data_IF_307923069927
#
_entry.id   IF_307923069927
#
_cell.length_a   1.000
_cell.length_b   1.000
_cell.length_c   1.000
_cell.angle_alpha   90.00
_cell.angle_beta   90.00
_cell.angle_gamma   90.00
#
_symmetry.space_group_name_H-M   'P 1'
#
loop_
_entity.id
_entity.type
_entity.pdbx_description
1 polymer ?
#
# COMPACT_ATOMS: atom_id res chain seq x y z
N UNK A 1 -21.63 2.78 -18.20
CA UNK A 1 -21.14 2.93 -16.88
C UNK A 1 -22.39 3.83 -16.49
N UNK A 2 -21.82 5.69 -16.94
CA UNK A 2 -22.76 6.66 -15.88
C UNK A 2 -24.16 6.19 -16.23
N UNK A 3 -24.85 5.83 -17.77
CA UNK A 3 -25.84 5.77 -17.70
C UNK A 3 -27.22 4.80 -16.74
N UNK A 4 -26.20 4.24 -16.58
CA UNK A 4 -26.92 3.09 -15.60
C UNK A 4 -27.66 3.44 -14.51
N UNK A 5 -27.08 4.42 -13.30
CA UNK A 5 -26.60 5.19 -12.38
C UNK A 5 -27.06 6.13 -12.42
N UNK A 6 -27.08 7.74 -13.48
CA UNK A 6 -27.20 8.55 -13.67
C UNK A 6 -28.78 9.06 -12.86
N UNK A 7 -29.70 8.07 -13.25
CA UNK A 7 -31.13 8.33 -12.45
C UNK A 7 -31.48 7.64 -10.91
N UNK A 8 -29.91 7.27 -10.22
CA UNK A 8 -29.88 7.27 -8.95
C UNK A 8 -29.92 8.07 -7.83
N UNK A 9 -30.60 8.52 -7.49
CA UNK A 9 -30.09 9.56 -6.41
C UNK A 9 -29.08 9.06 -5.25
N UNK A 10 -29.25 7.66 -5.19
CA UNK A 10 -27.88 7.50 -4.25
C UNK A 10 -26.92 7.46 -4.66
N UNK A 11 -26.26 7.61 -6.31
CA UNK A 11 -25.19 7.83 -6.86
C UNK A 11 -25.16 8.88 -6.66
N UNK A 12 -23.48 9.32 -6.00
CA UNK A 12 -23.02 10.88 -5.80
C UNK A 12 -22.07 11.20 -6.82
N UNK A 13 -20.99 10.19 -6.79
CA UNK A 13 -19.96 9.84 -7.63
C UNK A 13 -19.33 8.63 -8.53
N UNK A 14 -18.55 8.82 -9.69
CA UNK A 14 -18.20 7.72 -9.81
C UNK A 14 -16.47 8.51 -10.44
N UNK A 15 -15.64 7.77 -9.87
CA UNK A 15 -14.32 7.93 -9.77
C UNK A 15 -13.60 6.81 -10.42
N UNK A 16 -12.94 7.32 -11.79
CA UNK A 16 -12.02 6.18 -12.23
C UNK A 16 -10.68 6.16 -12.06
N UNK A 17 -10.05 5.06 -11.38
CA UNK A 17 -8.70 4.71 -11.01
C UNK A 17 -7.54 3.56 -11.48
N UNK A 18 -7.34 2.81 -10.86
CA UNK A 18 -6.38 1.74 -11.13
C UNK A 18 -5.47 1.97 -12.15
N UNK A 19 -5.64 1.24 -13.11
CA UNK A 19 -4.33 1.08 -14.39
C UNK A 19 -4.78 2.02 -15.29
N UNK A 20 -6.09 2.29 -15.76
CA UNK A 20 -6.42 3.21 -16.56
C UNK A 20 -5.93 4.45 -16.27
N UNK A 21 -6.37 5.33 -14.81
CA UNK A 21 -5.76 6.13 -14.04
C UNK A 21 -4.49 6.60 -13.88
N UNK A 22 -3.56 5.25 -13.91
CA UNK A 22 -2.07 5.63 -13.65
C UNK A 22 -1.13 5.64 -14.89
N UNK A 23 -2.04 5.52 -16.48
CA UNK A 23 -1.31 5.14 -17.97
C UNK A 23 -0.77 4.04 -17.90
N UNK A 24 -1.15 2.75 -17.18
CA UNK A 24 -0.44 1.47 -17.33
C UNK A 24 -1.36 0.44 -17.71
N UNK A 25 -2.61 1.18 -18.39
CA UNK A 25 -3.86 0.32 -18.77
C UNK A 25 -3.06 -0.72 -19.92
N UNK A 26 -3.65 -1.74 -20.30
CA UNK A 26 -2.98 -3.16 -21.43
C UNK A 26 -4.09 -3.16 -22.08
N UNK A 27 -4.58 -3.41 -22.84
CA UNK A 27 -6.17 -3.93 -23.99
C UNK A 27 -6.35 -4.74 -22.98
N UNK A 28 -6.32 -5.63 -21.83
CA UNK A 28 -6.90 -6.78 -21.38
C UNK A 28 -6.96 -5.88 -19.82
N UNK A 29 -7.00 -4.88 -19.53
CA UNK A 29 -7.17 -4.19 -18.44
C UNK A 29 -8.37 -4.16 -17.90
N UNK A 30 -8.67 -4.46 -16.30
CA UNK A 30 -10.20 -3.39 -15.83
C UNK A 30 -10.04 -1.89 -15.43
N UNK A 31 -11.07 -1.86 -15.27
CA UNK A 31 -11.67 -0.25 -15.39
C UNK A 31 -12.15 -0.27 -13.88
N UNK A 32 -10.62 -0.08 -13.10
CA UNK A 32 -11.11 0.14 -11.45
C UNK A 32 -12.50 1.56 -11.51
N UNK A 33 -13.24 1.85 -10.23
CA UNK A 33 -13.60 2.54 -9.83
C UNK A 33 -13.90 2.90 -8.57
N UNK A 34 -14.38 3.88 -7.98
CA UNK A 34 -14.81 4.20 -6.62
C UNK A 34 -16.07 4.70 -7.12
N UNK A 35 -16.76 4.04 -6.80
CA UNK A 35 -18.63 4.56 -6.32
C UNK A 35 -18.83 5.18 -5.70
N UNK A 36 -19.06 6.32 -5.54
CA UNK A 36 -19.43 7.51 -4.28
C UNK A 36 -21.06 7.76 -4.07
N UNK A 37 -21.13 6.77 -2.73
CA UNK A 37 -22.70 6.70 -2.46
C UNK A 37 -22.88 7.48 -1.34
N UNK A 38 -24.82 7.93 -1.32
CA UNK A 38 -24.98 8.92 -0.20
C UNK A 38 -24.65 7.95 1.12
N UNK A 39 -24.81 8.21 2.23
CA UNK A 39 -24.30 7.69 3.76
C UNK A 39 -25.47 6.60 3.87
N UNK A 40 -26.55 6.80 3.06
CA UNK A 40 -27.29 5.72 3.87
C UNK A 40 -27.29 4.75 2.77
N UNK A 41 -27.66 4.68 1.92
CA UNK A 41 -27.02 3.24 0.84
C UNK A 41 -26.04 2.66 1.25
N UNK A 42 -24.40 3.35 1.58
CA UNK A 42 -23.35 2.64 1.75
C UNK A 42 -23.88 2.30 3.34
N UNK A 43 -24.50 2.85 3.99
CA UNK A 43 -24.85 1.96 5.34
C UNK A 43 -25.76 0.62 5.24
N UNK A 44 -26.78 1.00 4.05
CA UNK A 44 -27.55 -0.70 3.49
C UNK A 44 -26.76 -1.61 3.42
N UNK A 45 -25.54 -1.23 2.51
CA UNK A 45 -24.99 -2.11 1.57
C UNK A 45 -23.87 -3.04 2.47
N UNK A 46 -23.54 -1.69 3.14
CA UNK A 46 -22.06 -2.70 4.48
C UNK A 46 -23.41 -3.40 5.27
N UNK A 47 -24.24 -3.49 5.59
CA UNK A 47 -25.05 -4.48 6.50
C UNK A 47 -25.02 -6.08 6.16
N UNK A 48 -25.13 -5.66 4.58
CA UNK A 48 -25.56 -6.95 3.96
C UNK A 48 -23.55 -7.40 3.22
N UNK A 49 -22.67 -6.57 3.60
CA UNK A 49 -21.31 -6.96 3.27
C UNK A 49 -21.42 -6.99 1.53
N UNK A 50 -22.56 -5.19 0.91
CA UNK A 50 -21.86 -5.43 -0.66
C UNK A 50 -21.55 -4.19 -0.72
N UNK A 51 -20.11 -4.31 -0.71
CA UNK A 51 -19.25 -2.92 -0.77
C UNK A 51 -18.27 -2.85 -2.40
N UNK A 52 -18.75 -3.78 -2.96
CA UNK A 52 -17.98 -4.51 -3.85
C UNK A 52 -19.00 -4.42 -5.41
N UNK A 53 -18.44 -3.43 -6.59
CA UNK A 53 -19.20 -2.91 -7.58
C UNK A 53 -18.50 -4.04 -8.61
N UNK A 54 -19.33 -4.61 -9.58
CA UNK A 54 -18.60 -6.03 -10.58
C UNK A 54 -19.44 -5.46 -11.62
N UNK A 55 -19.38 -5.31 -12.88
CA UNK A 55 -20.05 -5.05 -13.89
C UNK A 55 -18.70 -5.57 -15.56
N UNK A 56 -19.34 -7.44 -16.06
CA UNK A 56 -18.45 -7.36 -16.87
C UNK A 56 -19.51 -7.39 -18.38
N UNK A 57 -20.96 -6.41 -18.34
CA UNK A 57 -21.75 -6.48 -19.44
C UNK A 57 -21.31 -4.97 -20.55
N UNK A 58 -20.43 -4.27 -19.76
CA UNK A 58 -20.44 -2.60 -20.44
C UNK A 58 -19.46 -2.48 -20.96
N UNK A 59 -18.03 -3.11 -20.99
CA UNK A 59 -16.93 -3.11 -21.67
C UNK A 59 -17.30 -3.34 -23.41
N UNK A 60 -16.75 -2.87 -24.21
CA UNK A 60 -16.96 -2.84 -25.56
C UNK A 60 -15.41 -3.42 -26.05
N UNK A 61 -14.74 -4.37 -25.02
CA UNK A 61 -13.57 -4.85 -25.51
C UNK A 61 -13.74 -5.86 -24.99
N UNK A 62 -13.41 -7.14 -25.46
CA UNK A 62 -12.83 -8.74 -25.09
C UNK A 62 -12.07 -8.90 -24.01
N UNK A 63 -12.75 -9.74 -22.89
CA UNK A 63 -12.36 -9.32 -21.43
C UNK A 63 -12.21 -8.35 -20.43
N UNK A 64 -12.88 -7.52 -20.76
CA UNK A 64 -13.03 -5.89 -20.09
C UNK A 64 -13.85 -6.20 -18.76
N UNK A 65 -13.84 -5.69 -18.13
CA UNK A 65 -14.85 -5.57 -17.24
C UNK A 65 -15.20 -4.24 -16.18
N UNK A 66 -15.78 -3.81 -15.52
CA UNK A 66 -15.80 -2.73 -14.47
C UNK A 66 -15.46 -3.56 -13.08
N UNK A 67 -14.32 -3.18 -11.88
CA UNK A 67 -14.75 -3.25 -10.56
C UNK A 67 -14.72 -1.94 -9.48
N UNK A 68 -15.07 -2.43 -8.59
CA UNK A 68 -14.83 -1.31 -8.07
C UNK A 68 -15.30 -1.08 -6.12
N UNK A 69 -14.66 -0.22 -6.06
CA UNK A 69 -15.41 0.04 -4.55
C UNK A 69 -16.60 0.90 -4.09
N UNK A 70 -17.55 0.71 -3.28
CA UNK A 70 -18.35 1.32 -3.26
C UNK A 70 -18.65 2.07 -1.51
N UNK A 71 -18.32 3.40 -1.61
CA UNK A 71 -17.91 4.20 -0.58
C UNK A 71 -18.53 5.26 -0.28
N UNK A 72 -18.64 6.03 0.68
CA UNK A 72 -19.57 7.37 1.59
C UNK A 72 -18.29 8.56 1.16
N UNK A 73 -19.02 9.27 0.65
CA UNK A 73 -17.93 10.77 0.66
C UNK A 73 -17.61 11.05 1.58
N UNK A 74 -17.91 11.03 2.87
CA UNK A 74 -16.66 10.96 3.59
C UNK A 74 -15.65 10.18 3.59
N UNK A 75 -15.47 8.76 2.87
CA UNK A 75 -14.07 8.34 2.56
C UNK A 75 -13.44 9.23 1.79
N UNK A 76 -13.91 10.34 0.72
CA UNK A 76 -12.73 10.61 -0.35
C UNK A 76 -12.15 11.69 0.65
N UNK A 77 -12.68 12.67 1.91
CA UNK A 77 -12.58 13.39 2.54
C UNK A 77 -11.53 12.90 3.53
N UNK A 78 -11.63 11.90 4.06
CA UNK A 78 -10.72 10.90 5.06
C UNK A 78 -9.25 10.73 4.35
N UNK A 79 -9.29 10.27 2.88
CA UNK A 79 -8.64 9.48 2.25
C UNK A 79 -7.52 10.70 2.16
N UNK A 80 -8.07 12.50 1.64
CA UNK A 80 -7.16 13.60 1.70
C UNK A 80 -6.01 13.62 3.04
N UNK A 81 -6.98 13.54 4.16
CA UNK A 81 -6.63 13.85 5.72
C UNK A 81 -5.80 12.87 6.03
N UNK A 82 -6.20 11.93 6.14
CA UNK A 82 -5.80 10.90 7.12
C UNK A 82 -5.49 9.16 6.30
N UNK A 83 -5.31 8.97 5.18
CA UNK A 83 -5.23 8.25 4.38
C UNK A 83 -3.96 7.56 4.21
N UNK A 84 -3.90 6.18 4.41
CA UNK A 84 -2.64 5.55 4.24
C UNK A 84 -1.99 5.49 2.61
N UNK A 85 -0.79 5.70 2.69
CA UNK A 85 0.14 5.29 1.78
C UNK A 85 -0.80 4.63 0.70
N UNK A 86 -1.19 2.83 0.81
CA UNK A 86 -2.05 2.69 -0.27
C UNK A 86 -3.08 3.37 -0.91
N UNK A 87 -4.28 3.68 0.21
CA UNK A 87 -5.33 4.83 -0.22
C UNK A 87 -4.63 5.49 -0.87
N UNK A 88 -3.86 6.34 -0.92
CA UNK A 88 -3.50 7.21 -0.98
C UNK A 88 -3.00 6.96 -2.73
N UNK A 89 -2.47 6.15 -3.30
CA UNK A 89 -1.44 5.60 -4.47
C UNK A 89 -2.81 5.08 -4.89
N UNK A 90 -3.77 5.09 -4.29
CA UNK A 90 -5.22 4.43 -5.70
C UNK A 90 -5.94 5.74 -6.52
N UNK A 91 -5.62 6.71 -6.11
CA UNK A 91 -5.86 7.93 -6.44
C UNK A 91 -4.91 8.56 -7.46
N UNK A 92 -3.57 7.81 -7.65
CA UNK A 92 -2.77 8.55 -8.63
C UNK A 92 -3.33 8.44 -10.04
N UNK A 93 -3.38 9.73 -10.86
CA UNK A 93 -4.09 10.45 -11.69
C UNK A 93 -5.55 9.70 -11.73
N UNK A 94 -6.66 9.85 -10.55
CA UNK A 94 -7.80 9.74 -11.04
C UNK A 94 -8.62 10.61 -11.13
N UNK A 95 -9.52 10.82 -12.03
CA UNK A 95 -10.43 11.48 -12.53
C UNK A 95 -12.00 10.83 -12.22
N UNK A 96 -12.49 12.25 -11.82
CA UNK A 96 -14.36 12.14 -11.79
C UNK A 96 -14.70 12.08 -13.03
N UNK A 97 -15.41 11.18 -13.05
CA UNK A 97 -16.02 10.80 -14.33
C UNK A 97 -17.51 10.96 -14.19
N UNK A 98 -18.17 11.09 -13.22
CA UNK A 98 -19.70 11.82 -12.76
C UNK A 98 -19.82 12.69 -11.52
N UNK A 99 -20.39 13.36 -11.35
CA UNK A 99 -20.41 13.72 -9.76
C UNK A 99 -21.59 14.78 -9.20
N UNK A 100 -22.29 14.67 -8.91
CA UNK A 100 -23.20 15.38 -7.82
C UNK A 100 -22.56 16.33 -6.95
N UNK A 101 -21.62 16.11 -6.29
CA UNK A 101 -20.99 16.87 -5.49
C UNK A 101 -19.89 18.29 -5.88
N UNK A 102 -19.59 19.35 -5.61
CA UNK A 102 -19.45 20.44 -6.30
C UNK A 102 -17.51 20.20 -6.00
N UNK A 103 -16.72 20.61 -6.77
CA UNK A 103 -15.29 20.72 -6.55
C UNK A 103 -14.99 19.61 -6.66
N UNK A 104 -15.67 17.99 -6.37
CA UNK A 104 -15.04 16.87 -5.93
C UNK A 104 -14.36 16.52 -6.80
N UNK A 105 -13.27 16.68 -8.23
CA UNK A 105 -11.99 16.86 -8.43
C UNK A 105 -11.06 17.77 -8.26
N UNK A 106 -11.18 18.49 -7.62
CA UNK A 106 -10.37 19.45 -6.83
C UNK A 106 -9.65 18.46 -5.80
N UNK A 107 -10.52 17.78 -4.90
CA UNK A 107 -10.71 17.07 -3.74
C UNK A 107 -9.49 15.76 -4.09
N UNK A 108 -10.33 15.19 -4.89
CA UNK A 108 -9.52 14.27 -5.56
C UNK A 108 -7.90 14.93 -6.04
N UNK A 109 -7.65 15.07 -6.44
CA UNK A 109 -6.13 15.26 -7.00
C UNK A 109 -5.78 16.10 -5.63
N UNK A 110 -5.51 16.38 -4.69
CA UNK A 110 -4.76 16.38 -3.43
C UNK A 110 -4.94 14.94 -2.82
N UNK A 111 -5.37 14.13 -2.92
CA UNK A 111 -5.34 12.92 -2.34
C UNK A 111 -3.67 12.00 -2.29
N UNK A 112 -3.54 11.87 -3.68
CA UNK A 112 -2.22 11.24 -3.63
C UNK A 112 -0.80 12.05 -3.56
N UNK A 113 -0.88 13.01 -2.81
CA UNK A 113 0.00 13.53 -2.17
C UNK A 113 0.84 12.86 -1.47
N UNK A 114 2.05 12.99 -1.49
CA UNK A 114 3.11 11.86 -0.24
C UNK A 114 3.29 12.80 1.32
N UNK A 115 2.74 12.03 2.34
CA UNK A 115 2.34 12.81 3.59
C UNK A 115 3.94 13.12 4.06
N UNK A 116 4.48 14.57 3.96
CA UNK A 116 5.63 14.86 4.73
C UNK A 116 5.70 14.58 6.27
N UNK A 117 4.51 14.99 6.89
CA UNK A 117 4.59 15.21 8.89
C UNK A 117 5.40 13.96 9.36
N UNK A 118 5.02 12.53 8.57
CA UNK A 118 5.42 11.57 9.65
C UNK A 118 6.53 10.88 8.83
N UNK A 119 7.00 11.34 7.49
CA UNK A 119 8.23 11.00 6.77
C UNK A 119 9.64 10.12 7.49
N UNK A 120 10.07 11.08 8.54
CA UNK A 120 11.42 10.83 9.46
C UNK A 120 10.95 9.55 9.90
N UNK A 121 9.90 9.58 10.99
CA UNK A 121 9.12 9.00 11.86
C UNK A 121 9.03 7.10 11.31
N UNK A 122 8.36 7.01 10.01
CA UNK A 122 8.11 6.24 9.37
C UNK A 122 9.66 5.60 8.58
N UNK A 123 10.32 6.15 8.00
CA UNK A 123 11.71 5.96 8.18
C UNK A 123 12.39 5.01 8.79
N UNK A 124 12.76 5.66 10.29
CA UNK A 124 12.96 5.23 11.50
C UNK A 124 12.32 3.95 11.64
N UNK A 125 10.65 3.59 11.91
CA UNK A 125 9.98 3.07 12.16
C UNK A 125 10.56 1.77 10.91
N UNK A 126 10.31 1.92 9.65
CA UNK A 126 10.35 0.73 8.94
C UNK A 126 12.18 0.20 8.97
N UNK A 127 12.94 1.68 8.99
CA UNK A 127 14.58 0.54 9.35
C UNK A 127 14.41 -0.41 10.65
N UNK A 128 14.13 0.07 11.79
CA UNK A 128 13.99 -1.11 12.68
C UNK A 128 13.58 -2.06 12.62
N UNK A 129 12.41 -2.29 11.83
CA UNK A 129 11.65 -3.49 11.41
C UNK A 129 13.18 -4.28 10.38
N UNK A 130 13.56 -3.90 9.87
CA UNK A 130 14.64 -4.03 8.82
C UNK A 130 15.73 -4.83 9.78
N UNK A 131 16.22 -3.91 10.67
CA UNK A 131 17.04 -4.39 11.63
C UNK A 131 16.68 -6.14 12.23
N UNK A 132 15.40 -5.81 12.68
CA UNK A 132 14.76 -6.72 13.82
C UNK A 132 14.74 -8.35 12.94
N UNK A 133 14.15 -7.63 11.56
CA UNK A 133 13.77 -9.04 10.34
C UNK A 133 14.76 -9.75 10.34
N UNK A 134 15.56 -8.85 10.10
CA UNK A 134 17.29 -9.32 8.87
C UNK A 134 18.32 -9.88 10.36
N UNK A 135 18.53 -8.93 11.70
CA UNK A 135 19.43 -9.63 12.85
C UNK A 135 18.75 -10.42 13.24
N UNK A 136 17.25 -10.72 13.59
CA UNK A 136 16.88 -11.59 15.06
C UNK A 136 16.63 -12.69 14.33
N UNK A 137 14.94 -12.01 13.36
CA UNK A 137 14.16 -12.73 13.55
C UNK A 137 14.63 -14.25 12.17
N UNK A 138 15.31 -13.76 11.51
CA UNK A 138 15.58 -14.74 9.92
C UNK A 138 16.68 -15.61 10.28
N UNK A 139 17.65 -14.98 10.91
CA UNK A 139 18.99 -15.22 11.51
C UNK A 139 18.24 -16.88 12.51
N UNK A 140 17.73 -16.48 13.85
CA UNK A 140 16.69 -17.57 14.52
C UNK A 140 16.06 -18.88 13.92
N UNK A 141 15.13 -18.09 12.87
CA UNK A 141 14.52 -19.26 12.01
C UNK A 141 15.47 -19.96 11.21
N UNK A 142 16.59 -19.67 11.08
CA UNK A 142 17.90 -20.34 9.72
C UNK A 142 18.30 -21.81 10.90
N UNK A 143 18.89 -20.83 12.05
CA UNK A 143 19.47 -21.45 13.37
C UNK A 143 18.14 -23.07 13.78
N UNK A 144 16.97 -22.49 13.79
CA UNK A 144 15.76 -23.58 14.19
C UNK A 144 15.06 -24.25 13.22
N UNK A 145 16.08 -24.42 11.89
CA UNK A 145 15.55 -24.94 10.50
C UNK A 145 13.62 -24.75 10.91
N UNK A 146 13.28 -23.40 11.12
CA UNK A 146 11.81 -22.80 10.87
C UNK A 146 11.97 -22.16 9.43
N UNK A 147 11.12 -22.82 8.74
CA UNK A 147 10.93 -22.63 7.09
C UNK A 147 9.84 -21.35 7.00
N UNK A 148 8.77 -21.64 7.91
CA UNK A 148 7.50 -20.74 7.86
C UNK A 148 8.40 -19.36 8.27
N UNK A 149 8.63 -18.88 9.79
CA UNK A 149 9.23 -17.97 10.15
C UNK A 149 10.24 -17.63 9.33
N UNK A 150 11.22 -18.25 8.54
CA UNK A 150 11.90 -17.44 7.21
C UNK A 150 11.26 -17.03 6.54
N UNK A 151 10.51 -17.72 5.31
CA UNK A 151 9.97 -17.20 5.08
C UNK A 151 8.95 -15.88 5.02
N UNK A 152 8.78 -15.42 6.20
CA UNK A 152 7.75 -14.69 6.90
C UNK A 152 8.68 -13.51 7.07
N UNK A 153 9.91 -14.00 7.70
CA UNK A 153 11.07 -12.64 8.20
C UNK A 153 11.50 -11.64 7.10
N UNK A 154 11.92 -12.94 6.12
CA UNK A 154 12.57 -12.62 4.94
C UNK A 154 11.64 -11.50 3.76
N UNK A 155 10.39 -12.11 4.01
CA UNK A 155 9.36 -10.83 3.50
C UNK A 155 8.99 -9.43 3.98
N UNK A 156 8.98 -9.68 5.12
CA UNK A 156 9.19 -8.69 6.09
C UNK A 156 10.27 -7.84 5.70
N UNK A 157 11.41 -8.35 5.97
CA UNK A 157 12.59 -7.69 5.68
C UNK A 157 12.70 -6.79 4.54
N UNK A 158 12.23 -7.69 2.96
CA UNK A 158 12.25 -7.00 2.08
C UNK A 158 10.94 -5.76 1.98
N UNK A 159 9.86 -6.01 2.48
CA UNK A 159 8.58 -5.31 2.77
C UNK A 159 9.10 -4.15 3.25
N UNK A 160 9.72 -3.91 4.69
CA UNK A 160 10.21 -2.72 5.07
C UNK A 160 11.24 -2.20 4.99
N UNK A 161 12.21 -2.52 4.34
CA UNK A 161 13.38 -2.46 3.55
C UNK A 161 12.90 -0.92 2.15
N UNK A 162 11.83 -1.97 1.72
CA UNK A 162 11.03 -1.44 0.22
C UNK A 162 10.45 -0.02 0.43
N UNK A 163 9.80 -0.21 1.54
CA UNK A 163 8.60 0.91 1.97
C UNK A 163 9.59 2.22 2.52
N UNK A 164 10.64 1.87 3.23
CA UNK A 164 11.56 2.66 3.67
C UNK A 164 12.39 3.50 2.24
N UNK A 165 12.86 2.92 1.51
CA UNK A 165 13.28 3.58 0.23
C UNK A 165 12.05 4.09 -0.20
N UNK A 166 11.13 3.97 -0.58
CA UNK A 166 9.97 4.43 -1.09
C UNK A 166 9.61 6.11 -0.35
N UNK A 167 9.59 6.00 0.78
CA UNK A 167 9.50 6.90 1.61
C UNK A 167 11.29 8.07 1.67
N UNK A 168 12.36 7.63 1.53
CA UNK A 168 13.13 8.58 1.34
C UNK A 168 12.95 9.08 -0.04
N UNK A 169 11.94 8.20 -0.90
CA UNK A 169 12.09 9.11 -2.36
C UNK A 169 10.90 10.13 -2.84
N UNK A 170 9.82 10.00 -0.99
CA UNK A 170 8.70 10.16 -1.20
C UNK A 170 7.59 9.77 -2.71
N UNK A 171 7.87 8.62 -2.75
CA UNK A 171 7.03 7.59 -3.73
C UNK A 171 5.73 6.92 -2.30
N UNK A 172 4.45 6.98 -2.68
CA UNK A 172 3.73 6.67 -1.78
C UNK A 172 3.97 4.64 -2.13
N UNK A 173 3.53 4.40 -1.20
CA UNK A 173 3.48 2.38 -1.20
C UNK A 173 2.24 2.39 -1.95
N UNK A 174 2.32 1.80 -3.13
CA UNK A 174 0.90 1.59 -3.64
C UNK A 174 -0.20 0.43 -3.27
N UNK A 175 0.57 -1.19 -2.96
CA UNK A 175 0.63 -2.02 -2.47
C UNK A 175 1.70 -3.42 -2.58
N UNK A 176 1.52 -4.32 -2.32
CA UNK A 176 2.18 -5.76 -2.38
C UNK A 176 2.43 -5.76 -3.34
N UNK A 177 1.37 -5.89 -4.33
CA UNK A 177 1.20 -6.62 -6.02
C UNK A 177 2.60 -5.89 -6.88
N UNK A 178 2.47 -4.30 -6.81
CA UNK A 178 3.02 -3.19 -7.28
C UNK A 178 4.24 -2.91 -6.76
N UNK A 179 4.79 -3.47 -5.39
CA UNK A 179 5.87 -3.09 -4.61
C UNK A 179 7.40 -2.82 -5.15
N UNK A 180 7.25 -4.14 -5.49
CA UNK A 180 8.64 -4.24 -6.57
C UNK A 180 8.91 -3.22 -7.60
N UNK A 181 8.01 -3.01 -8.34
CA UNK A 181 7.80 -2.46 -9.50
C UNK A 181 8.31 -0.56 -9.48
N UNK A 182 7.53 -0.21 -8.05
CA UNK A 182 7.48 1.07 -7.16
C UNK A 182 9.14 1.25 -7.09
N UNK A 183 9.69 0.26 -5.94
CA UNK A 183 11.23 0.35 -5.55
C UNK A 183 12.06 0.58 -6.77
N UNK A 184 11.42 -0.36 -8.13
CA UNK A 184 12.51 -0.80 -8.48
C UNK A 184 12.70 0.77 -9.51
N UNK A 185 11.53 1.47 -10.21
CA UNK A 185 11.82 2.54 -10.56
C UNK A 185 11.84 4.32 -9.40
N UNK A 186 12.12 3.82 -7.69
CA UNK A 186 12.79 5.00 -7.25
C UNK A 186 14.33 5.34 -7.54
N UNK A 187 14.19 6.71 -7.74
CA UNK A 187 15.80 7.36 -8.30
C UNK A 187 17.11 7.05 -7.39
N UNK A 188 16.77 7.09 -6.05
CA UNK A 188 17.53 7.00 -4.87
C UNK A 188 17.25 5.71 -4.46
N UNK A 189 18.09 4.52 -4.43
CA UNK A 189 18.40 3.04 -4.09
C UNK A 189 19.67 2.49 -3.92
N UNK A 190 20.13 1.61 -3.12
CA UNK A 190 21.51 0.91 -3.45
C UNK A 190 21.78 0.06 -4.69
N UNK A 191 22.82 0.17 -4.88
CA UNK A 191 23.28 -0.51 -5.78
C UNK A 191 23.13 -1.65 -6.19
N UNK A 192 22.34 -2.31 -6.83
CA UNK A 192 22.02 -4.03 -7.03
C UNK A 192 20.92 -4.45 -5.93
N UNK A 193 20.13 -3.35 -5.44
CA UNK A 193 19.06 -3.64 -4.44
C UNK A 193 18.05 -4.68 -5.35
N UNK A 194 17.42 -4.39 -6.14
CA UNK A 194 16.73 -5.40 -6.82
C UNK A 194 16.89 -6.25 -6.85
N UNK A 195 18.54 -7.55 -7.07
CA UNK A 195 18.43 -8.28 -7.66
C UNK A 195 19.37 -9.04 -6.22
N UNK A 196 19.53 -8.58 -5.26
CA UNK A 196 19.59 -8.39 -3.89
C UNK A 196 18.35 -9.39 -3.37
N UNK A 197 17.63 -8.21 -3.44
CA UNK A 197 15.55 -8.61 -2.82
C UNK A 197 15.76 -9.94 -3.37
N UNK A 198 15.49 -10.09 -4.57
CA UNK A 198 15.19 -11.95 -5.75
C UNK A 198 16.09 -12.84 -4.98
N UNK A 199 17.08 -12.55 -4.89
CA UNK A 199 17.94 -13.93 -4.47
C UNK A 199 17.79 -14.13 -2.75
N UNK A 200 17.17 -12.66 -1.83
CA UNK A 200 17.05 -12.81 -0.45
C UNK A 200 15.41 -14.02 -0.46
N UNK A 201 14.67 -13.46 -1.71
CA UNK A 201 13.15 -14.08 -1.20
C UNK A 201 13.48 -15.93 -2.06
N UNK A 202 14.42 -15.66 -3.15
CA UNK A 202 14.07 -17.22 -3.57
C UNK A 202 15.15 -18.27 -2.89
N UNK A 203 16.23 -17.77 -2.10
CA UNK A 203 17.16 -18.79 -1.61
C UNK A 203 17.80 -17.70 -0.38
N UNK A 204 16.60 -17.78 1.13
CA UNK A 204 17.75 -16.84 2.23
C UNK A 204 18.71 -17.84 2.99
N UNK A 205 19.72 -17.16 3.33
CA UNK A 205 20.78 -17.90 4.01
C UNK A 205 21.56 -16.61 4.72
N UNK A 206 21.84 -16.95 5.88
CA UNK A 206 22.76 -16.05 6.75
C UNK A 206 23.69 -14.89 5.99
N UNK A 207 24.45 -15.81 5.27
CA UNK A 207 25.76 -14.21 4.27
C UNK A 207 24.55 -13.54 3.62
N UNK A 208 23.60 -13.79 2.78
CA UNK A 208 22.22 -13.24 2.09
C UNK A 208 22.02 -12.21 2.90
N UNK A 209 21.31 -12.87 3.92
CA UNK A 209 20.91 -11.55 5.03
C UNK A 209 21.78 -10.61 5.38
N UNK A 210 23.22 -11.03 5.89
CA UNK A 210 24.65 -10.17 6.45
C UNK A 210 24.60 -8.97 5.18
N UNK A 211 25.00 -9.50 3.59
CA UNK A 211 25.24 -8.60 2.61
C UNK A 211 23.76 -7.50 2.64
N UNK A 212 22.70 -8.13 2.42
CA UNK A 212 21.54 -7.27 2.25
C UNK A 212 21.41 -6.31 3.29
N UNK A 213 21.71 -6.44 4.74
CA UNK A 213 21.33 -5.73 5.41
C UNK A 213 22.92 -4.72 5.98
N UNK A 214 24.13 -4.77 5.44
CA UNK A 214 24.86 -4.13 4.83
C UNK A 214 24.80 -3.33 4.18
N UNK A 215 24.23 -3.59 3.01
CA UNK A 215 23.62 -2.68 2.05
C UNK A 215 23.24 -1.82 2.30
N UNK A 216 22.22 -1.96 2.99
CA UNK A 216 20.86 -1.04 3.33
C UNK A 216 21.62 -0.27 4.45
N UNK A 217 22.52 -0.49 5.47
CA UNK A 217 22.82 0.16 6.33
C UNK A 217 23.86 1.44 6.10
N UNK A 218 24.54 0.61 4.90
CA UNK A 218 25.88 1.42 4.39
C UNK A 218 24.93 2.59 3.66
N UNK A 219 23.96 2.76 3.35
CA UNK A 219 23.46 3.32 1.99
C UNK A 219 23.50 5.03 2.39
N UNK A 220 23.02 4.66 3.65
CA UNK A 220 22.37 6.09 4.55
C UNK A 220 22.17 5.87 5.97
N UNK A 221 22.67 7.40 6.63
CA UNK A 221 22.39 7.58 8.03
C UNK A 221 20.74 7.03 8.70
N UNK A 222 20.07 6.44 8.99
CA UNK A 222 18.78 6.22 9.62
C UNK A 222 18.71 6.64 10.43
N UNK A 223 19.07 7.41 11.27
CA UNK A 223 19.16 7.46 12.30
C UNK A 223 18.74 7.48 13.80
N UNK A 224 18.76 5.43 13.94
CA UNK A 224 18.47 4.94 15.11
C UNK A 224 20.07 3.75 15.24
N UNK A 225 20.04 3.17 16.56
CA UNK A 225 21.23 2.05 17.17
C UNK A 225 20.01 1.13 17.15
N UNK A 226 20.62 -0.11 16.72
CA UNK A 226 20.06 -1.16 17.59
C UNK A 226 19.02 -1.38 18.43
N UNK A 227 19.58 -0.67 19.55
CA UNK A 227 18.60 -0.89 20.81
C UNK A 227 17.77 0.04 21.01
N UNK A 228 17.52 0.96 19.68
CA UNK A 228 16.61 1.44 19.57
C UNK A 228 15.23 1.18 18.69
N UNK A 229 15.92 0.61 17.70
CA UNK A 229 15.31 0.08 16.92
C UNK A 229 14.50 -1.51 17.49
N UNK A 230 15.15 -2.53 18.91
CA UNK A 230 14.39 -2.90 19.84
C UNK A 230 13.34 -2.47 20.15
N UNK A 231 13.39 -0.96 20.71
CA UNK A 231 11.84 -0.15 21.48
C UNK A 231 11.33 -0.17 20.61
N UNK A 232 11.62 0.61 19.15
CA UNK A 232 10.77 0.86 18.04
C UNK A 232 9.74 -0.67 17.48
N UNK A 233 10.39 -1.22 17.60
CA UNK A 233 9.94 -2.51 17.05
C UNK A 233 8.78 -3.01 18.36
N UNK A 234 8.75 -3.18 19.78
CA UNK A 234 7.80 -3.34 20.52
C UNK A 234 6.56 -2.68 20.35
N UNK A 235 7.43 -0.87 20.24
CA UNK A 235 6.69 0.05 20.00
C UNK A 235 5.11 0.05 19.41
N UNK A 236 6.00 -0.40 18.18
CA UNK A 236 4.95 -0.54 16.61
C UNK A 236 4.47 -1.68 16.24
N UNK A 237 4.64 -2.85 16.73
CA UNK A 237 4.30 -4.31 16.59
C UNK A 237 3.18 -5.04 18.28
N UNK A 238 4.26 -4.97 19.39
CA UNK A 238 3.68 -5.85 20.03
C UNK A 238 2.62 -4.46 21.47
N UNK A 239 2.87 -3.16 21.70
CA UNK A 239 1.83 -2.43 22.00
C UNK A 239 1.02 -1.89 20.97
N UNK A 240 1.07 -1.80 19.86
CA UNK A 240 -0.03 -1.78 18.83
C UNK A 240 -1.48 -2.82 19.12
N UNK A 241 -1.13 -3.82 19.35
CA UNK A 241 -2.24 -4.44 20.05
C UNK A 241 -3.18 -4.09 20.89
N UNK A 242 -2.73 -3.10 21.66
CA UNK A 242 -3.59 -2.39 23.07
C UNK A 242 -3.57 -1.38 22.49
N UNK A 243 -3.37 -0.37 22.02
CA UNK A 243 -3.48 0.68 21.72
C UNK A 243 -4.55 1.22 20.69
N UNK A 244 -4.83 -0.13 19.61
CA UNK A 244 -5.70 0.11 18.68
C UNK A 244 -6.01 -1.48 18.18
N UNK A 245 -7.31 -1.19 17.44
CA UNK A 245 -8.09 -2.29 16.81
C UNK A 245 -6.85 -3.60 16.03
N UNK A 246 -6.63 -4.56 16.44
CA UNK A 246 -5.67 -5.31 15.94
C UNK A 246 -6.10 -6.00 14.94
N UNK A 247 -4.92 -5.82 13.54
CA UNK A 247 -5.10 -6.19 12.38
C UNK A 247 -5.42 -7.72 12.54
N UNK A 248 -6.17 -8.09 11.41
CA UNK A 248 -6.62 -9.46 11.66
C UNK A 248 -6.06 -10.86 11.56
N UNK A 249 -4.58 -10.35 11.10
CA UNK A 249 -3.88 -11.40 11.57
C UNK A 249 -3.38 -11.31 13.21
N UNK A 250 -3.68 -10.39 13.38
CA UNK A 250 -3.24 -10.27 15.01
C UNK A 250 -4.60 -10.95 15.98
N UNK A 251 -5.81 -10.63 15.46
CA UNK A 251 -7.15 -11.04 16.10
C UNK A 251 -7.42 -12.63 17.12
#
# INVERSE_FOLDING_TARGET
>A
MVDLWRDREELLAIIVGGSVAKGTARASSDVDVYMVMTDQEFEARRRVQDLFYYNPDICDYEGGYIDGKIIPYSFVVQAEQRGSEPTRASFIGSEVFFSRIPDLQALVDRIPVYPEANRERNMRDFYAQVLLYGRYFAKQAIDQDNEFMLRHAVSQLVLFASRMLLAYNRVLFPCHKSLMAATAGATQKPDGYMDATDQLLREPNKERIDAFLTMISGYQEWGITYDQAVSLFVENNEWSWLEQEPAIQDR
#
